data_IF_174064693080
#
_entry.id   IF_174064693080
#
_cell.length_a   1.000
_cell.length_b   1.000
_cell.length_c   1.000
_cell.angle_alpha   90.00
_cell.angle_beta   90.00
_cell.angle_gamma   90.00
#
_symmetry.space_group_name_H-M   'P 1'
#
loop_
_entity.id
_entity.type
_entity.pdbx_description
1 polymer ?
#
# COMPACT_ATOMS: atom_id res chain seq x y z
N UNK A 1 -23.92 35.57 45.25
CA UNK A 1 -25.24 34.86 44.32
C UNK A 1 -24.43 33.54 43.96
N UNK A 2 -24.46 32.79 44.75
CA UNK A 2 -23.51 31.44 44.14
C UNK A 2 -24.61 30.44 43.78
N UNK A 3 -24.45 29.84 42.89
CA UNK A 3 -25.61 28.61 42.13
C UNK A 3 -24.46 27.06 42.43
N UNK A 4 -25.18 26.50 43.13
CA UNK A 4 -24.70 25.34 43.76
C UNK A 4 -24.41 24.05 42.72
N UNK A 5 -23.56 23.92 42.10
CA UNK A 5 -23.73 22.71 41.16
C UNK A 5 -23.56 21.68 41.79
N UNK A 6 -24.92 20.74 41.28
CA UNK A 6 -25.25 19.39 41.78
C UNK A 6 -24.14 18.55 41.28
N UNK A 7 -23.42 17.62 41.77
CA UNK A 7 -22.39 16.51 41.16
C UNK A 7 -23.73 15.24 41.02
N UNK A 8 -23.22 14.91 39.62
CA UNK A 8 -24.37 13.89 39.65
C UNK A 8 -23.75 12.08 39.46
N UNK A 9 -24.04 11.23 40.09
CA UNK A 9 -23.85 9.80 40.80
C UNK A 9 -22.80 9.34 39.50
N UNK A 10 -22.85 9.90 38.41
CA UNK A 10 -21.99 9.13 37.30
C UNK A 10 -20.39 9.68 37.41
N UNK A 11 -20.20 11.06 38.09
CA UNK A 11 -19.21 11.63 38.20
C UNK A 11 -18.11 10.98 39.64
N UNK A 12 -19.56 10.76 40.15
CA UNK A 12 -18.73 10.06 41.75
C UNK A 12 -17.88 8.74 41.68
N UNK A 13 -18.96 7.97 40.83
CA UNK A 13 -17.97 6.77 40.65
C UNK A 13 -16.86 6.23 39.57
N UNK A 14 -16.86 7.42 38.51
CA UNK A 14 -15.66 7.62 38.30
C UNK A 14 -14.21 8.20 39.09
N UNK A 15 -14.80 8.83 39.96
CA UNK A 15 -13.92 9.13 41.08
C UNK A 15 -13.05 8.58 41.98
N UNK A 16 -14.04 7.30 42.65
CA UNK A 16 -13.92 6.67 43.32
C UNK A 16 -12.89 5.38 43.02
N UNK A 17 -12.67 5.04 41.41
CA UNK A 17 -12.08 3.98 41.03
C UNK A 17 -10.50 4.33 41.06
N UNK A 18 -9.72 5.01 41.45
CA UNK A 18 -8.78 5.26 41.09
C UNK A 18 -7.46 5.28 42.45
N UNK A 19 -8.32 4.51 43.67
CA UNK A 19 -7.16 4.38 44.37
C UNK A 19 -7.81 2.69 44.99
N UNK A 20 -6.80 1.76 44.65
CA UNK A 20 -6.59 0.66 44.76
C UNK A 20 -6.50 -0.66 43.89
N UNK A 21 -5.55 0.15 42.69
CA UNK A 21 -5.00 -0.78 42.01
C UNK A 21 -3.74 -0.50 41.22
N UNK A 22 -3.07 0.10 42.49
CA UNK A 22 -2.03 1.09 42.33
C UNK A 22 -0.26 0.26 42.03
N UNK A 23 0.05 -1.74 42.42
CA UNK A 23 0.70 -1.67 42.97
C UNK A 23 1.37 -3.46 42.57
N UNK A 24 0.43 -4.17 41.74
CA UNK A 24 1.06 -5.00 40.97
C UNK A 24 0.57 -5.23 39.50
N UNK A 25 0.05 -3.94 38.57
CA UNK A 25 0.38 -4.03 37.49
C UNK A 25 1.83 -3.80 36.55
N UNK A 26 2.44 -3.18 37.78
CA UNK A 26 3.74 -2.49 37.25
C UNK A 26 4.72 -3.60 36.43
N UNK A 27 4.79 -4.69 37.24
CA UNK A 27 5.80 -5.51 36.94
C UNK A 27 5.35 -6.43 35.37
N UNK A 28 3.99 -6.43 35.37
CA UNK A 28 3.44 -7.24 34.83
C UNK A 28 3.85 -6.21 33.36
N UNK A 29 3.35 -5.18 32.92
CA UNK A 29 3.31 -3.94 32.42
C UNK A 29 4.75 -3.86 31.81
N UNK A 30 5.67 -3.58 33.04
CA UNK A 30 7.38 -3.77 32.80
C UNK A 30 7.55 -5.26 31.94
N UNK A 31 7.11 -6.28 32.13
CA UNK A 31 7.86 -7.60 31.75
C UNK A 31 7.15 -7.39 29.89
N UNK A 32 5.97 -7.22 29.86
CA UNK A 32 5.58 -7.25 28.70
C UNK A 32 6.31 -5.72 27.87
N UNK A 33 6.48 -4.98 28.04
CA UNK A 33 7.40 -3.88 27.22
C UNK A 33 8.79 -4.56 27.00
N UNK A 34 9.75 -4.72 28.04
CA UNK A 34 10.51 -5.22 27.74
C UNK A 34 10.91 -6.87 26.86
N UNK A 35 9.43 -7.33 26.99
CA UNK A 35 9.53 -8.76 25.45
C UNK A 35 9.39 -8.38 24.31
N UNK A 36 8.27 -7.21 24.37
CA UNK A 36 8.28 -6.34 23.07
C UNK A 36 9.30 -5.80 22.58
N UNK A 37 9.93 -5.05 23.31
CA UNK A 37 11.82 -4.54 23.35
C UNK A 37 12.48 -5.77 22.56
N UNK A 38 13.02 -6.75 23.03
CA UNK A 38 13.82 -8.05 23.00
C UNK A 38 12.80 -8.82 21.41
N UNK A 39 11.88 -8.54 21.02
CA UNK A 39 11.23 -8.98 19.90
C UNK A 39 11.27 -8.28 18.45
N UNK A 40 11.35 -6.95 18.86
CA UNK A 40 11.75 -6.15 17.94
C UNK A 40 13.12 -5.82 17.84
N UNK A 41 14.19 -6.01 18.87
CA UNK A 41 15.59 -5.87 18.17
C UNK A 41 15.76 -7.58 17.74
N UNK A 42 15.41 -8.29 18.19
CA UNK A 42 15.00 -9.88 17.54
C UNK A 42 14.87 -9.99 15.45
N UNK A 43 13.70 -9.10 15.69
CA UNK A 43 13.67 -8.94 14.18
C UNK A 43 14.07 -8.20 13.12
N UNK A 44 14.90 -7.26 13.84
CA UNK A 44 15.63 -6.19 13.14
C UNK A 44 17.17 -6.89 12.47
N UNK A 45 17.08 -8.05 13.75
CA UNK A 45 18.74 -8.16 13.59
C UNK A 45 18.31 -8.94 12.32
N UNK A 46 16.97 -9.85 12.34
CA UNK A 46 16.88 -11.03 11.14
C UNK A 46 16.62 -10.03 10.12
N UNK A 47 16.10 -9.29 9.96
CA UNK A 47 16.07 -8.42 8.93
C UNK A 47 17.09 -7.90 8.55
N UNK A 48 18.20 -7.01 9.02
CA UNK A 48 19.48 -7.01 8.96
C UNK A 48 20.31 -8.07 8.06
N UNK A 49 20.14 -9.28 8.77
CA UNK A 49 20.55 -10.67 8.02
C UNK A 49 20.74 -10.99 6.99
N UNK A 50 19.38 -10.82 6.25
CA UNK A 50 18.20 -10.96 5.30
C UNK A 50 18.93 -9.93 4.04
N UNK A 51 19.01 -8.55 4.64
CA UNK A 51 19.34 -7.62 3.64
C UNK A 51 20.37 -8.10 3.68
N UNK A 52 22.23 -8.18 4.01
CA UNK A 52 23.02 -9.06 4.14
C UNK A 52 23.53 -9.72 2.87
N UNK A 53 21.87 -10.99 3.01
CA UNK A 53 22.72 -11.95 2.22
C UNK A 53 21.60 -11.56 0.95
N UNK A 54 20.80 -10.57 0.67
CA UNK A 54 20.18 -10.46 -0.34
C UNK A 54 21.60 -9.17 -1.61
N UNK A 55 22.02 -8.16 -0.55
CA UNK A 55 23.33 -7.48 -1.38
C UNK A 55 24.36 -8.25 -1.63
N UNK A 56 24.81 -9.35 -1.11
CA UNK A 56 25.68 -10.40 -1.52
C UNK A 56 25.01 -10.97 -2.82
N UNK A 57 24.03 -11.63 -3.02
CA UNK A 57 23.31 -12.47 -3.93
C UNK A 57 23.18 -11.56 -5.13
N UNK A 58 22.98 -10.21 -4.71
CA UNK A 58 22.21 -9.69 -6.54
C UNK A 58 23.06 -9.64 -7.83
N UNK A 59 24.90 -8.66 -6.88
CA UNK A 59 25.52 -8.95 -8.19
C UNK A 59 25.21 -10.39 -9.10
N UNK A 60 25.63 -11.26 -8.67
CA UNK A 60 25.14 -12.78 -9.25
C UNK A 60 24.12 -12.56 -10.22
N UNK A 61 22.92 -12.82 -9.60
CA UNK A 61 21.47 -12.46 -10.10
C UNK A 61 21.35 -11.30 -11.19
N UNK A 62 22.04 -10.37 -11.30
CA UNK A 62 22.13 -9.50 -12.00
C UNK A 62 22.51 -9.65 -13.56
N UNK A 63 24.13 -10.43 -13.05
CA UNK A 63 24.92 -10.72 -14.34
C UNK A 63 24.05 -11.92 -15.01
N UNK A 64 23.28 -12.85 -14.45
CA UNK A 64 22.28 -13.82 -15.10
C UNK A 64 21.54 -13.88 -15.75
N UNK A 65 20.81 -12.39 -15.37
CA UNK A 65 19.80 -11.74 -15.84
C UNK A 65 19.96 -10.81 -16.96
N UNK A 66 21.30 -10.68 -17.39
CA UNK A 66 21.56 -9.10 -18.04
C UNK A 66 21.22 -7.96 -17.59
N UNK A 67 21.27 -8.01 -16.18
CA UNK A 67 20.16 -6.90 -15.78
C UNK A 67 21.32 -5.35 -15.95
N UNK A 68 21.72 -4.36 -16.70
CA UNK A 68 22.34 -3.51 -16.17
C UNK A 68 22.26 -2.74 -14.76
N UNK A 69 21.34 -1.77 -14.47
CA UNK A 69 21.17 -1.75 -12.70
C UNK A 69 19.95 -2.18 -12.61
N UNK A 70 19.99 -1.92 -10.95
CA UNK A 70 18.75 -1.95 -9.61
C UNK A 70 19.15 -1.11 -8.68
N UNK A 71 17.98 -0.78 -8.09
CA UNK A 71 17.99 0.12 -6.87
C UNK A 71 16.67 -0.71 -6.19
N UNK A 72 17.12 -1.26 -4.88
CA UNK A 72 16.27 -1.66 -4.08
C UNK A 72 16.03 -0.76 -2.72
N UNK A 73 15.24 -0.93 -1.71
CA UNK A 73 14.64 -0.15 -0.89
C UNK A 73 13.55 -1.39 0.26
N UNK A 74 13.96 -1.51 1.19
CA UNK A 74 14.23 -2.32 2.20
C UNK A 74 13.43 -1.68 3.27
N UNK A 75 11.80 -1.74 3.81
CA UNK A 75 10.97 -0.93 4.74
C UNK A 75 10.63 -1.97 5.54
N UNK A 76 11.30 -1.41 7.00
CA UNK A 76 10.64 -1.95 8.00
C UNK A 76 10.20 -0.77 9.18
N UNK A 77 9.15 -1.57 9.63
CA UNK A 77 7.86 -0.30 10.59
C UNK A 77 7.39 1.14 9.56
N UNK A 78 6.84 0.75 8.62
CA UNK A 78 7.00 1.91 7.86
C UNK A 78 8.03 2.70 7.54
N UNK A 79 9.31 2.34 7.78
CA UNK A 79 10.58 3.22 7.61
C UNK A 79 11.65 2.52 6.23
N UNK A 80 12.30 3.45 5.84
CA UNK A 80 13.39 2.90 5.06
C UNK A 80 14.46 2.25 6.28
N UNK A 81 14.59 0.84 5.99
CA UNK A 81 15.91 0.25 7.04
C UNK A 81 16.97 0.37 5.98
N UNK A 82 16.64 0.06 4.60
CA UNK A 82 18.18 -0.50 3.72
C UNK A 82 17.43 0.02 2.54
N UNK A 83 18.84 0.35 1.75
CA UNK A 83 18.99 1.61 0.19
C UNK A 83 19.50 0.60 -0.29
N UNK A 84 19.76 -0.01 -1.39
CA UNK A 84 20.94 0.00 -1.79
C UNK A 84 21.38 -0.04 -3.98
N UNK A 85 21.84 0.32 -4.27
CA UNK A 85 22.06 0.74 -6.04
C UNK A 85 22.94 -0.14 -6.61
N UNK A 86 22.63 -0.67 -7.32
CA UNK A 86 23.77 -1.18 -8.17
C UNK A 86 24.10 -1.24 -9.68
N UNK A 87 25.03 -1.36 -10.46
CA UNK A 87 24.93 -0.87 -11.62
C UNK A 87 24.67 0.42 -12.58
N UNK A 88 24.54 0.58 -13.82
CA UNK A 88 24.37 1.49 -14.33
C UNK A 88 22.82 1.90 -14.62
N UNK A 89 22.83 3.66 -14.49
CA UNK A 89 21.44 3.64 -15.38
C UNK A 89 21.41 3.93 -16.85
N UNK A 90 22.24 3.60 -17.02
CA UNK A 90 22.61 3.77 -18.95
C UNK A 90 23.85 2.92 -19.10
N UNK A 91 23.32 2.42 -20.33
CA UNK A 91 24.66 1.19 -20.98
C UNK A 91 25.59 1.68 -21.45
N UNK A 92 25.27 3.25 -21.97
CA UNK A 92 26.31 3.83 -23.37
C UNK A 92 26.85 4.48 -22.84
N UNK A 93 26.42 5.52 -21.23
CA UNK A 93 27.12 6.62 -20.58
C UNK A 93 27.64 5.87 -19.57
N UNK A 94 27.16 4.46 -19.17
CA UNK A 94 28.02 3.97 -17.79
C UNK A 94 27.59 4.73 -16.86
N UNK A 95 26.48 6.26 -16.62
CA UNK A 95 26.44 6.52 -15.16
C UNK A 95 25.48 5.98 -13.93
N UNK A 96 26.35 5.67 -12.79
CA UNK A 96 25.84 4.49 -12.36
C UNK A 96 24.49 4.89 -11.40
N UNK A 97 23.95 3.92 -11.33
CA UNK A 97 22.60 4.45 -10.20
C UNK A 97 22.27 4.83 -8.63
N UNK A 98 22.00 5.90 -8.37
CA UNK A 98 21.92 6.62 -7.59
C UNK A 98 20.22 6.60 -6.81
N UNK A 99 20.59 7.16 -4.99
CA UNK A 99 19.22 7.30 -4.58
C UNK A 99 18.04 8.14 -5.60
N UNK A 100 18.76 9.21 -6.57
CA UNK A 100 17.74 10.19 -7.31
C UNK A 100 17.41 9.13 -8.78
N UNK A 101 17.70 8.46 -8.77
CA UNK A 101 17.48 7.94 -10.80
C UNK A 101 16.18 7.23 -10.34
N UNK A 102 15.48 7.69 -11.78
CA UNK A 102 14.34 7.59 -12.00
C UNK A 102 13.90 6.44 -12.62
N UNK A 103 13.27 5.69 -12.54
CA UNK A 103 12.64 4.34 -13.59
C UNK A 103 11.43 4.50 -13.97
N UNK A 104 10.95 3.75 -14.99
CA UNK A 104 9.87 3.71 -15.32
C UNK A 104 8.95 2.78 -14.70
N UNK A 105 8.05 3.64 -14.12
CA UNK A 105 7.04 2.85 -13.10
C UNK A 105 6.17 1.69 -13.16
N UNK A 106 5.64 1.87 -14.88
CA UNK A 106 5.13 0.76 -15.46
C UNK A 106 3.94 0.44 -14.61
N UNK A 107 3.69 -0.74 -14.56
CA UNK A 107 2.86 -1.14 -13.85
C UNK A 107 3.00 -1.03 -12.62
N UNK A 108 3.73 -0.70 -11.75
CA UNK A 108 3.76 -0.02 -10.37
C UNK A 108 2.73 0.95 -10.07
N UNK A 109 2.22 1.60 -11.46
CA UNK A 109 1.19 3.20 -11.58
C UNK A 109 0.20 2.45 -10.92
N UNK A 110 -0.28 1.46 -10.98
CA UNK A 110 -1.87 0.71 -10.85
C UNK A 110 -2.35 0.90 -9.19
N UNK A 111 -1.30 0.57 -8.27
CA UNK A 111 -1.94 0.65 -6.86
C UNK A 111 -1.93 2.35 -6.67
N UNK A 112 -1.17 3.11 -7.19
CA UNK A 112 -1.36 4.77 -6.77
C UNK A 112 -2.63 4.64 -7.42
N UNK A 113 -3.25 4.91 -8.36
CA UNK A 113 -4.51 4.95 -9.33
C UNK A 113 -5.59 4.22 -8.52
N UNK A 114 -5.47 3.00 -8.32
CA UNK A 114 -6.99 2.14 -7.26
C UNK A 114 -6.63 3.18 -5.71
N UNK A 115 -5.52 3.51 -5.59
CA UNK A 115 -5.56 4.24 -4.17
C UNK A 115 -6.17 6.14 -4.88
N UNK A 116 -6.09 6.78 -5.92
CA UNK A 116 -6.12 7.76 -6.29
C UNK A 116 -8.32 7.23 -6.19
N UNK A 117 -8.37 6.51 -6.85
CA UNK A 117 -10.25 6.02 -6.96
C UNK A 117 -10.85 6.02 -5.76
N UNK A 118 -9.93 5.07 -4.63
CA UNK A 118 -10.62 4.99 -3.25
C UNK A 118 -11.02 6.04 -2.74
N UNK A 119 -10.04 7.38 -2.99
CA UNK A 119 -10.48 8.55 -2.41
C UNK A 119 -11.21 9.37 -3.31
N UNK A 120 -11.75 9.27 -4.05
CA UNK A 120 -13.12 9.70 -5.30
C UNK A 120 -13.92 8.80 -4.42
N UNK A 121 -14.24 7.63 -3.54
CA UNK A 121 -15.10 6.71 -3.76
C UNK A 121 -15.59 7.34 -1.83
N UNK A 122 -14.33 7.71 -1.27
CA UNK A 122 -14.25 8.50 0.23
C UNK A 122 -15.11 9.75 -0.12
N UNK A 123 -15.08 10.61 -0.79
CA UNK A 123 -15.20 11.72 -1.14
C UNK A 123 -17.18 11.39 -1.76
N UNK A 124 -17.23 10.37 -2.12
CA UNK A 124 -18.71 10.19 -2.92
C UNK A 124 -18.78 10.46 -4.18
N UNK A 125 -17.85 11.01 -4.49
CA UNK A 125 -17.73 11.26 -6.35
C UNK A 125 -17.83 10.09 -6.97
N UNK A 126 -17.71 9.06 -6.69
CA UNK A 126 -17.29 7.91 -7.10
C UNK A 126 -18.05 6.82 -6.21
N UNK A 127 -18.54 5.29 -7.12
CA UNK A 127 -18.83 4.35 -5.94
C UNK A 127 -18.45 3.41 -6.65
N UNK A 128 -17.68 2.23 -6.17
CA UNK A 128 -17.31 1.08 -6.49
C UNK A 128 -18.11 0.01 -7.31
N UNK A 129 -19.51 0.35 -7.05
CA UNK A 129 -20.96 -0.58 -7.63
C UNK A 129 -21.69 -0.02 -8.30
N UNK A 130 -21.13 0.98 -8.61
CA UNK A 130 -22.20 2.06 -9.47
C UNK A 130 -21.46 1.57 -10.91
N UNK A 131 -22.59 1.74 -11.78
CA UNK A 131 -22.22 1.35 -13.46
C UNK A 131 -21.07 2.96 -13.68
N UNK A 132 -19.82 2.29 -14.75
CA UNK A 132 -19.07 3.85 -14.76
C UNK A 132 -19.71 4.14 -16.10
N UNK A 133 -20.35 3.65 -16.88
CA UNK A 133 -21.92 4.27 -17.86
C UNK A 133 -22.31 5.43 -17.25
N UNK A 134 -22.74 5.54 -16.03
CA UNK A 134 -23.45 6.39 -15.26
C UNK A 134 -23.08 7.94 -15.54
N UNK A 135 -21.67 7.37 -15.14
CA UNK A 135 -20.64 9.31 -14.72
C UNK A 135 -20.38 9.50 -16.21
N UNK A 136 -20.64 9.14 -17.32
CA UNK A 136 -20.23 9.97 -18.62
C UNK A 136 -20.96 8.69 -19.80
N UNK A 137 -21.06 9.57 -20.47
CA UNK A 137 -22.28 9.38 -21.79
C UNK A 137 -21.05 8.46 -22.59
N UNK A 138 -19.93 8.06 -22.41
CA UNK A 138 -18.91 7.91 -23.72
C UNK A 138 -19.02 6.37 -23.23
N UNK A 139 -19.28 5.57 -24.80
CA UNK A 139 -19.33 3.94 -25.17
C UNK A 139 -18.14 3.80 -25.60
N UNK A 140 -17.26 2.90 -24.75
CA UNK A 140 -15.83 2.45 -25.18
C UNK A 140 -16.13 1.63 -25.92
N UNK A 141 -17.22 0.69 -25.95
CA UNK A 141 -18.11 -1.01 -26.31
C UNK A 141 -19.22 -0.66 -27.01
N UNK A 142 -19.64 -0.45 -28.35
CA UNK A 142 -20.79 0.22 -28.78
C UNK A 142 -21.37 -1.54 -29.03
N UNK A 143 -23.07 -0.99 -29.12
CA UNK A 143 -23.89 -1.91 -28.96
C UNK A 143 -23.29 -3.70 -28.30
N UNK A 144 -23.16 -3.02 -26.97
CA UNK A 144 -22.55 -4.33 -25.59
C UNK A 144 -23.77 -4.19 -24.83
N UNK A 145 -24.84 -4.68 -24.15
CA UNK A 145 -25.43 -4.46 -23.25
C UNK A 145 -24.58 -4.86 -21.72
N UNK A 146 -23.94 -5.65 -21.63
CA UNK A 146 -22.85 -5.99 -20.96
C UNK A 146 -21.55 -4.60 -20.26
N UNK A 147 -21.47 -4.40 -20.89
CA UNK A 147 -20.80 -2.11 -20.58
C UNK A 147 -21.96 -1.77 -19.70
N UNK A 148 -22.82 -2.15 -19.50
CA UNK A 148 -23.65 -1.73 -17.99
C UNK A 148 -23.76 -1.92 -17.10
N UNK A 149 -22.63 -3.48 -16.78
CA UNK A 149 -22.20 -4.47 -15.66
C UNK A 149 -20.53 -3.69 -15.26
N UNK A 150 -20.13 -3.03 -15.85
CA UNK A 150 -19.04 -2.89 -15.59
C UNK A 150 -19.01 -1.25 -14.38
N UNK A 151 -18.59 -1.51 -13.62
CA UNK A 151 -18.32 -0.66 -12.39
C UNK A 151 -16.94 -0.80 -12.06
N UNK A 152 -16.44 0.31 -11.09
CA UNK A 152 -14.98 0.65 -10.79
C UNK A 152 -14.51 -0.31 -9.93
N UNK A 153 -15.27 -1.45 -9.48
CA UNK A 153 -14.71 -2.49 -8.72
C UNK A 153 -14.46 -3.34 -9.48
N UNK A 154 -15.06 -3.57 -10.73
CA UNK A 154 -14.39 -4.78 -11.66
C UNK A 154 -12.92 -4.11 -12.30
N UNK A 155 -13.24 -3.31 -13.14
CA UNK A 155 -11.98 -2.45 -13.34
C UNK A 155 -10.60 -2.50 -12.78
N UNK A 156 -10.78 -2.13 -11.27
CA UNK A 156 -9.83 -2.77 -10.45
C UNK A 156 -9.25 -3.59 -10.22
N UNK A 157 -10.20 -4.70 -10.58
CA UNK A 157 -10.16 -6.18 -10.07
C UNK A 157 -10.17 -6.86 -11.24
N UNK A 158 -9.70 -6.16 -12.34
CA UNK A 158 -9.59 -6.67 -13.35
C UNK A 158 -10.20 -8.32 -14.49
N UNK A 159 -11.68 -7.91 -13.80
CA UNK A 159 -13.18 -8.59 -14.38
C UNK A 159 -13.85 -7.87 -15.06
N UNK A 160 -13.42 -7.35 -16.23
CA UNK A 160 -14.27 -6.52 -17.26
C UNK A 160 -14.51 -7.63 -18.34
N UNK A 161 -13.61 -8.09 -18.80
CA UNK A 161 -14.02 -8.84 -19.67
C UNK A 161 -13.31 -8.49 -20.88
N UNK A 162 -12.85 -7.15 -20.67
CA UNK A 162 -11.79 -6.04 -21.57
C UNK A 162 -10.58 -6.53 -21.94
N UNK A 163 -9.94 -6.23 -23.28
CA UNK A 163 -8.89 -6.90 -23.61
C UNK A 163 -7.54 -5.93 -23.19
N UNK A 164 -6.40 -6.55 -22.51
CA UNK A 164 -5.30 -5.80 -22.26
C UNK A 164 -5.02 -4.56 -23.46
N UNK A 165 -5.13 -4.63 -24.76
CA UNK A 165 -5.23 -3.44 -25.37
C UNK A 165 -6.05 -3.49 -26.68
N UNK A 166 -5.98 -2.54 -27.03
CA UNK A 166 -7.08 -1.71 -28.28
C UNK A 166 -6.20 -1.34 -29.12
N UNK A 167 -6.36 -1.67 -30.30
CA UNK A 167 -5.73 -1.29 -31.86
C UNK A 167 -6.65 -0.60 -32.94
N UNK A 168 -6.21 -0.09 -33.87
CA UNK A 168 -7.12 0.14 -35.36
C UNK A 168 -7.71 -1.08 -35.72
N UNK A 169 -7.11 -2.01 -35.62
CA UNK A 169 -7.57 -3.74 -36.34
C UNK A 169 -8.49 -4.49 -35.13
N UNK A 170 -7.59 -3.66 -33.80
CA UNK A 170 -8.68 -5.05 -32.88
C UNK A 170 -9.69 -3.81 -32.21
N UNK A 171 -10.89 -3.70 -32.37
CA UNK A 171 -11.91 -2.85 -31.90
C UNK A 171 -11.74 -3.32 -30.27
N UNK A 172 -12.81 -2.46 -29.24
CA UNK A 172 -12.73 -2.70 -28.07
C UNK A 172 -13.67 -3.84 -27.97
N UNK A 173 -13.84 -4.84 -27.28
CA UNK A 173 -14.87 -5.87 -27.19
C UNK A 173 -15.11 -6.71 -25.88
N UNK A 174 -15.94 -7.25 -25.21
CA UNK A 174 -16.45 -7.94 -24.32
C UNK A 174 -15.93 -9.31 -24.49
N UNK A 175 -14.68 -9.87 -23.98
CA UNK A 175 -14.70 -10.73 -24.44
C UNK A 175 -15.73 -11.96 -23.71
N UNK A 176 -15.75 -11.99 -22.24
CA UNK A 176 -16.25 -12.68 -21.16
C UNK A 176 -17.87 -11.71 -20.28
N UNK A 177 -18.30 -12.52 -19.75
CA UNK A 177 -19.62 -11.84 -19.06
C UNK A 177 -18.97 -11.11 -18.02
N UNK A 178 -18.65 -9.63 -17.57
CA UNK A 178 -18.23 -9.34 -16.17
C UNK A 178 -18.63 -9.55 -15.44
#
# INVERSE_FOLDING_TARGET
MAIMRRVRRRTFLAASGRAGIGLSLFPALACAAASAAARQTASGARSNAVFADIQKLIPALMAKAALPGLSMVGIRDARIAWTRNFGVANRTSGGPINDETIFEAGSMSKPVFAYAVMKLCEKGVLDLDRQLTAYTPERIVANDARLEQITARRVLSHTTGLPNWRSASQPMAIRFTP
#
